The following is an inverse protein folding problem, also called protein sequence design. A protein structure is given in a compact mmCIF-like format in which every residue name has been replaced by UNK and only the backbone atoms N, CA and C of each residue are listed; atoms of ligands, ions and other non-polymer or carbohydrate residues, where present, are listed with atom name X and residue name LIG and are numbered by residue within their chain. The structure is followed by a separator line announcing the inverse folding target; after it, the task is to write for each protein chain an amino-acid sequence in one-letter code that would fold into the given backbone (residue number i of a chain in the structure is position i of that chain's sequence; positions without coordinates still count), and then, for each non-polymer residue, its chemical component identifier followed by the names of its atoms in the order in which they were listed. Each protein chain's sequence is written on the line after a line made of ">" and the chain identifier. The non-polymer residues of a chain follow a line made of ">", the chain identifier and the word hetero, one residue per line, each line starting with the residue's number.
data_IF_756479339020
#
_entry.id   IF_756479339020
#
_cell.length_a   1.000
_cell.length_b   1.000
_cell.length_c   1.000
_cell.angle_alpha   90.00
_cell.angle_beta   90.00
_cell.angle_gamma   90.00
#
_symmetry.space_group_name_H-M   'P 1'
#
loop_
_entity.id
_entity.type
_entity.pdbx_description
1 polymer ?
#
# COMPACT_ATOMS: atom_id res chain seq x y z
N UNK A 1 -3.12 2.41 -3.86
CA UNK A 1 -2.64 2.67 -4.38
C UNK A 1 -3.33 2.77 -5.99
N UNK A 2 -2.91 3.32 -7.54
CA UNK A 2 -3.83 3.39 -8.38
C UNK A 2 -3.15 2.67 -9.51
N UNK A 3 -3.79 1.62 -10.07
CA UNK A 3 -3.05 0.77 -11.32
C UNK A 3 -3.64 1.54 -12.29
N UNK A 4 -5.26 1.58 -12.46
CA UNK A 4 -6.09 2.59 -13.20
C UNK A 4 -6.99 3.91 -12.61
N UNK A 5 -7.47 4.57 -13.39
CA UNK A 5 -8.93 5.07 -12.95
C UNK A 5 -9.75 4.10 -11.73
N UNK A 6 -9.80 2.72 -12.16
CA UNK A 6 -10.68 2.14 -11.50
C UNK A 6 -10.06 0.87 -10.65
N UNK A 7 -9.16 0.43 -11.12
CA UNK A 7 -7.80 -0.57 -10.33
C UNK A 7 -6.88 -0.69 -9.32
N UNK A 8 -6.66 -1.03 -8.81
CA UNK A 8 -5.75 -0.64 -8.13
C UNK A 8 -5.85 -1.56 -6.14
N UNK A 9 -5.41 -0.63 -5.31
CA UNK A 9 -5.18 -1.08 -3.84
C UNK A 9 -5.20 -0.01 -2.90
N UNK A 10 -6.12 -0.97 -1.76
CA UNK A 10 -6.26 -0.35 -0.23
C UNK A 10 -5.27 -0.45 0.81
N UNK A 11 -4.62 -0.11 1.03
CA UNK A 11 -3.44 -0.04 1.97
C UNK A 11 -3.89 0.41 3.56
N UNK A 12 -4.45 -0.26 4.30
CA UNK A 12 -5.19 -0.16 6.04
C UNK A 12 -4.03 -0.61 6.78
N UNK A 13 -4.15 0.13 7.76
CA UNK A 13 -2.71 0.33 8.60
C UNK A 13 -3.60 -0.32 9.75
N UNK A 14 -2.70 -2.07 10.00
CA UNK A 14 -3.01 -2.88 11.55
C UNK A 14 -2.17 -1.65 12.22
N UNK A 15 -2.45 -1.06 12.84
CA UNK A 15 -1.66 0.26 13.73
C UNK A 15 -1.15 -1.00 14.54
N UNK A 16 -1.66 -1.28 15.50
CA UNK A 16 -1.46 -2.33 16.77
C UNK A 16 -0.08 -3.67 16.97
N UNK A 17 0.17 -4.03 15.48
CA UNK A 17 0.64 -5.27 14.98
C UNK A 17 1.91 -4.58 14.02
N UNK A 18 1.88 -3.54 14.03
CA UNK A 18 3.21 -2.77 13.01
C UNK A 18 3.48 -3.62 11.37
N UNK A 19 2.17 -3.49 10.84
CA UNK A 19 1.84 -4.07 9.45
C UNK A 19 0.48 -3.34 8.84
N UNK A 20 0.62 -3.56 7.17
CA UNK A 20 -0.66 -2.94 6.72
C UNK A 20 -1.13 -4.65 6.01
N UNK A 21 -2.63 -3.91 5.45
CA UNK A 21 -3.21 -4.97 5.41
C UNK A 21 -3.67 -4.74 3.95
N UNK A 22 -3.53 -5.29 2.92
CA UNK A 22 -3.45 -4.27 1.26
C UNK A 22 -5.07 -5.89 0.61
N UNK A 23 -6.21 -4.78 0.43
CA UNK A 23 -7.12 -5.38 -0.82
C UNK A 23 -7.39 -4.74 -1.85
N UNK A 24 -8.02 -5.77 -2.63
CA UNK A 24 -8.75 -4.59 -3.95
C UNK A 24 -8.98 -3.53 -4.06
N UNK A 25 -8.70 -2.67 -4.94
CA UNK A 25 -9.50 -1.34 -4.81
C UNK A 25 -11.20 -1.26 -5.48
N UNK A 26 -10.68 -2.15 -6.69
CA UNK A 26 -12.15 -2.84 -7.06
C UNK A 26 -12.99 -3.91 -6.42
N UNK A 27 -14.32 -3.57 -6.25
CA UNK A 27 -15.15 -4.80 -5.65
C UNK A 27 -14.91 -5.48 -6.68
N UNK A 28 -16.33 -6.76 -6.86
CA UNK A 28 -16.70 -7.97 -7.48
C UNK A 28 -17.63 -7.36 -8.87
N UNK A 29 -17.93 -7.77 -9.47
CA UNK A 29 -19.10 -7.89 -10.73
C UNK A 29 -20.21 -7.96 -9.95
N UNK A 30 -20.72 -9.01 -8.95
CA UNK A 30 -21.97 -8.92 -8.17
C UNK A 30 -22.16 -8.05 -7.20
N UNK A 31 -20.63 -7.65 -6.33
CA UNK A 31 -20.74 -6.96 -5.21
C UNK A 31 -19.55 -5.84 -5.43
N UNK A 32 -19.99 -4.62 -5.74
CA UNK A 32 -19.17 -3.58 -6.11
C UNK A 32 -18.63 -3.06 -4.69
N UNK A 33 -18.41 -3.35 -3.31
CA UNK A 33 -18.09 -2.76 -2.63
C UNK A 33 -16.77 -4.05 -1.70
N UNK A 34 -17.35 -5.20 -2.21
CA UNK A 34 -16.03 -6.48 -1.78
C UNK A 34 -14.97 -5.99 -2.50
N UNK A 35 -14.62 -5.58 -1.51
CA UNK A 35 -12.60 -4.90 -1.28
C UNK A 35 -12.36 -6.50 -0.73
N UNK A 36 -11.35 -7.62 -1.64
CA UNK A 36 -10.72 -8.67 -1.04
C UNK A 36 -9.36 -8.10 -0.65
N UNK A 37 -9.43 -9.15 0.29
CA UNK A 37 -7.90 -9.09 0.94
C UNK A 37 -6.78 -9.98 0.29
N UNK A 38 -5.53 -9.29 -0.06
CA UNK A 38 -4.74 -10.06 -1.22
C UNK A 38 -3.52 -9.75 -0.17
N UNK A 39 -3.19 -9.40 0.55
CA UNK A 39 -1.39 -9.65 2.15
C UNK A 39 -1.93 -9.07 2.95
N UNK A 40 -1.04 -9.17 3.62
CA UNK A 40 -0.28 -8.85 4.85
C UNK A 40 0.62 -8.01 4.71
N UNK A 41 1.47 -7.33 4.74
CA UNK A 41 2.86 -6.42 4.87
C UNK A 41 3.35 -6.07 5.98
N UNK A 42 4.80 -6.17 6.62
CA UNK A 42 4.91 -5.98 7.66
C UNK A 42 5.64 -4.53 7.35
N UNK A 43 6.02 -3.36 8.42
CA UNK A 43 6.72 -2.60 8.47
C UNK A 43 7.60 -2.56 9.56
N UNK A 44 8.57 -1.23 9.34
CA UNK A 44 9.46 -0.74 10.20
C UNK A 44 8.38 0.42 11.09
N UNK A 45 7.43 0.81 10.58
CA UNK A 45 7.06 2.04 11.37
C UNK A 45 5.54 1.13 12.63
N UNK A 46 6.08 2.30 13.33
CA UNK A 46 5.24 1.53 15.11
C UNK A 46 4.16 2.40 15.02
N UNK A 47 2.79 1.46 15.46
CA UNK A 47 1.78 2.25 15.85
C UNK A 47 1.47 3.49 14.72
N UNK A 48 1.48 3.20 13.53
CA UNK A 48 1.09 3.79 12.29
C UNK A 48 -0.15 4.67 12.10
N UNK A 49 -0.24 6.02 11.98
CA UNK A 49 -1.76 6.43 11.53
C UNK A 49 -1.87 6.78 10.66
N UNK A 50 -0.70 7.61 10.26
CA UNK A 50 -0.57 8.08 8.88
C UNK A 50 0.50 7.73 7.61
N UNK A 51 -0.38 7.37 6.81
CA UNK A 51 0.04 6.64 5.40
C UNK A 51 0.02 7.24 4.06
N UNK A 52 0.30 7.12 3.03
CA UNK A 52 -0.18 7.70 1.53
C UNK A 52 0.91 6.88 0.66
N UNK A 53 0.03 6.01 -0.77
CA UNK A 53 0.93 5.87 -1.72
C UNK A 53 0.96 6.48 -2.93
N UNK A 54 1.97 6.36 -3.59
CA UNK A 54 1.50 7.03 -4.86
C UNK A 54 2.54 5.55 -5.80
N UNK A 55 1.79 5.92 -7.46
CA UNK A 55 2.11 4.97 -8.14
C UNK A 55 2.85 5.67 -9.54
N UNK A 56 2.78 6.96 -9.40
CA UNK A 56 3.84 7.43 -10.30
C UNK A 56 5.56 7.00 -10.15
N UNK A 57 6.05 7.44 -11.21
CA UNK A 57 7.46 7.29 -10.93
C UNK A 57 8.29 8.55 -10.76
N UNK A 58 9.02 7.82 -9.44
CA UNK A 58 9.38 9.40 -9.36
C UNK A 58 10.78 9.92 -9.45
N UNK A 59 11.79 8.61 -9.29
CA UNK A 59 13.21 8.80 -9.59
C UNK A 59 13.68 7.42 -9.91
N UNK A 60 14.86 7.18 -10.35
CA UNK A 60 15.52 5.78 -10.29
C UNK A 60 15.41 4.44 -9.06
N UNK A 61 15.12 5.06 -7.97
CA UNK A 61 15.18 4.58 -6.62
C UNK A 61 13.07 4.33 -6.11
N UNK A 62 12.39 5.06 -7.24
CA UNK A 62 10.76 4.30 -6.66
C UNK A 62 10.71 4.60 -8.03
N UNK A 63 10.65 3.56 -8.68
CA UNK A 63 10.33 3.33 -9.97
C UNK A 63 9.07 3.46 -10.43
N UNK A 64 8.40 2.98 -9.40
CA UNK A 64 6.83 1.84 -9.43
C UNK A 64 6.07 2.67 -8.32
N UNK A 65 6.31 4.02 -8.18
CA UNK A 65 6.20 4.71 -6.77
C UNK A 65 6.71 4.56 -5.42
N UNK A 66 5.87 4.97 -4.46
CA UNK A 66 6.23 5.46 -2.85
C UNK A 66 5.38 4.86 -2.53
N UNK A 67 5.22 3.76 -1.31
CA UNK A 67 4.57 3.89 -0.23
C UNK A 67 5.35 4.61 1.00
N UNK A 68 4.64 5.94 2.25
CA UNK A 68 4.92 6.29 3.49
C UNK A 68 4.23 5.74 4.28
N UNK A 69 4.43 6.00 5.44
CA UNK A 69 3.84 5.34 6.67
C UNK A 69 4.88 5.98 7.87
N UNK A 70 4.25 6.77 8.95
CA UNK A 70 4.98 7.12 9.78
C UNK A 70 4.82 6.46 11.03
N UNK A 71 5.74 6.64 11.80
CA UNK A 71 5.70 6.25 12.97
C UNK A 71 5.31 7.12 14.32
N UNK A 72 4.82 7.04 15.26
CA UNK A 72 4.69 7.31 16.50
C UNK A 72 5.90 8.60 17.11
N UNK A 73 6.82 8.56 16.75
CA UNK A 73 8.28 9.06 17.58
C UNK A 73 8.08 9.96 16.05
N UNK A 74 7.66 10.39 15.03
CA UNK A 74 7.75 11.09 13.91
C UNK A 74 8.85 10.87 12.93
N UNK A 75 9.05 9.56 13.07
CA UNK A 75 10.14 8.94 12.08
C UNK A 75 8.95 8.69 10.75
N UNK A 76 9.38 8.61 9.50
CA UNK A 76 9.04 8.67 7.96
C UNK A 76 9.54 7.45 7.65
N UNK A 77 9.16 6.65 7.38
CA UNK A 77 9.33 5.24 6.37
C UNK A 77 9.13 5.25 4.90
N UNK A 78 10.01 5.11 3.80
CA UNK A 78 10.08 5.03 2.50
C UNK A 78 10.13 3.61 2.00
N UNK A 79 9.15 3.31 1.53
CA UNK A 79 8.97 1.81 1.01
C UNK A 79 8.95 2.02 -1.02
N UNK A 80 9.80 1.36 -1.98
CA UNK A 80 9.60 1.14 -3.14
C UNK A 80 8.54 0.24 -3.28
N UNK A 81 7.24 0.70 -4.27
CA UNK A 81 6.14 -0.02 -4.49
C UNK A 81 6.31 -1.35 -4.68
N UNK A 82 7.71 -1.90 -5.44
CA UNK A 82 7.92 -3.20 -5.82
C UNK A 82 8.26 -4.30 -4.97
N UNK A 83 8.50 -3.45 -3.62
CA UNK A 83 9.46 -4.52 -2.45
C UNK A 83 8.10 -4.50 -1.87
N UNK A 84 6.89 -3.79 -1.48
CA UNK A 84 5.32 -4.29 -0.89
C UNK A 84 4.79 -5.29 -1.77
N UNK A 85 4.66 -4.84 -3.41
CA UNK A 85 4.27 -5.48 -3.95
C UNK A 85 4.82 -7.11 -4.31
N UNK A 86 5.76 -7.10 -4.41
CA UNK A 86 6.60 -8.44 -4.79
C UNK A 86 6.22 -8.73 -6.23
N UNK A 87 5.86 -10.18 -6.01
CA UNK A 87 5.25 -10.77 -6.72
C UNK A 87 3.62 -11.37 -6.59
N UNK A 88 3.36 -11.32 -5.61
CA UNK A 88 1.51 -11.07 -5.68
C UNK A 88 0.51 -9.69 -6.26
N UNK A 89 1.44 -8.66 -6.01
CA UNK A 89 0.54 -7.65 -6.46
C UNK A 89 1.62 -6.67 -7.84
N UNK A 90 0.44 -6.04 -8.59
CA UNK A 90 0.70 -5.48 -9.78
C UNK A 90 1.48 -4.24 -9.79
N UNK A 91 2.19 -3.70 -10.27
CA UNK A 91 3.06 -2.32 -10.82
C UNK A 91 2.78 -1.69 -11.73
N UNK A 92 2.85 -0.46 -11.83
CA UNK A 92 2.53 0.19 -12.59
C UNK A 92 3.88 0.59 -13.76
#
# INVERSE_FOLDING_TARGET
>A
YKLTDSTGYILVSDQGANRFQVFSREGTQSNPFEHKYLKTVPVMATQSDGSETTSFNLNETFKHGLFVTMSDDKTFHYYRWEDIAEADLKKK
#
